data_IF_217900422536
#
_entry.id   IF_217900422536
#
_cell.length_a   1.000
_cell.length_b   1.000
_cell.length_c   1.000
_cell.angle_alpha   90.00
_cell.angle_beta   90.00
_cell.angle_gamma   90.00
#
_symmetry.space_group_name_H-M   'P 1'
#
loop_
_entity.id
_entity.type
_entity.pdbx_description
1 polymer ?
#
# COMPACT_ATOMS: atom_id res chain seq x y z
N UNK A 1 -18.65 26.80 -8.83
CA UNK A 1 -19.90 26.22 -8.94
C UNK A 1 -20.41 26.89 -10.02
N UNK A 2 -20.49 26.54 -11.14
CA UNK A 2 -21.59 27.11 -12.02
C UNK A 2 -23.00 26.60 -12.26
N UNK A 3 -23.54 27.23 -12.49
CA UNK A 3 -25.02 26.25 -13.60
C UNK A 3 -24.78 26.74 -14.67
N UNK A 4 -24.49 25.48 -15.13
CA UNK A 4 -24.33 24.79 -16.28
C UNK A 4 -25.46 24.98 -17.55
N UNK A 5 -26.03 26.07 -18.19
CA UNK A 5 -27.10 25.97 -19.02
C UNK A 5 -26.48 24.99 -20.72
N UNK A 6 -25.20 25.40 -20.92
CA UNK A 6 -24.92 24.70 -22.39
C UNK A 6 -24.47 23.81 -22.36
N UNK A 7 -24.35 23.32 -23.60
CA UNK A 7 -23.20 21.91 -24.02
C UNK A 7 -21.82 22.64 -24.00
N UNK A 8 -21.36 23.78 -24.19
CA UNK A 8 -20.01 24.38 -24.29
C UNK A 8 -18.90 23.51 -23.07
N UNK A 9 -17.90 24.22 -23.33
CA UNK A 9 -17.27 23.61 -22.24
C UNK A 9 -16.26 24.78 -21.73
N UNK A 10 -16.60 25.92 -22.71
CA UNK A 10 -16.51 27.50 -21.68
C UNK A 10 -17.61 27.73 -20.80
N UNK A 11 -16.87 27.74 -19.66
CA UNK A 11 -17.41 28.50 -18.31
C UNK A 11 -17.59 30.04 -18.43
N UNK A 12 -17.63 30.72 -19.37
CA UNK A 12 -17.53 31.90 -19.84
C UNK A 12 -19.56 32.48 -19.60
N UNK A 13 -19.92 31.69 -20.61
CA UNK A 13 -21.28 31.90 -20.74
C UNK A 13 -22.28 31.44 -19.29
N UNK A 14 -21.93 30.78 -18.57
CA UNK A 14 -22.36 30.07 -17.45
C UNK A 14 -22.68 30.97 -16.20
N UNK A 15 -23.57 31.14 -15.95
CA UNK A 15 -24.16 32.18 -14.30
C UNK A 15 -23.34 31.41 -12.82
N UNK A 16 -22.35 31.94 -12.46
CA UNK A 16 -21.34 31.91 -11.15
C UNK A 16 -21.83 32.13 -10.08
N UNK A 17 -22.21 30.54 -9.38
CA UNK A 17 -23.12 30.21 -8.02
C UNK A 17 -21.88 30.81 -7.16
N UNK A 18 -21.23 30.37 -6.87
CA UNK A 18 -20.34 30.95 -5.81
C UNK A 18 -18.62 29.44 -5.96
N UNK A 19 -17.94 30.28 -5.13
CA UNK A 19 -16.80 29.23 -4.86
C UNK A 19 -16.08 28.93 -3.62
N UNK A 20 -15.81 27.67 -2.81
CA UNK A 20 -14.81 27.49 -1.57
C UNK A 20 -14.33 26.92 -1.77
N UNK A 21 -12.59 27.44 -1.64
CA UNK A 21 -11.37 26.92 -1.22
C UNK A 21 -11.37 26.55 0.30
N UNK A 22 -10.50 25.35 0.05
CA UNK A 22 -9.74 24.67 1.14
C UNK A 22 -8.73 23.79 1.03
N UNK A 23 -7.91 23.29 1.43
CA UNK A 23 -7.02 22.52 1.80
C UNK A 23 -7.36 21.00 1.68
N UNK A 24 -6.75 20.21 1.00
CA UNK A 24 -7.21 18.98 0.60
C UNK A 24 -7.06 17.71 2.63
N UNK A 25 -5.91 18.54 3.16
CA UNK A 25 -5.66 18.02 4.74
C UNK A 25 -7.53 18.73 5.22
N UNK A 26 -7.97 19.39 5.37
CA UNK A 26 -9.55 19.84 6.03
C UNK A 26 -10.51 18.87 5.27
N UNK A 27 -10.40 18.56 3.98
CA UNK A 27 -11.15 17.63 3.24
C UNK A 27 -11.27 15.79 3.96
N UNK A 28 -9.84 15.51 4.41
CA UNK A 28 -9.59 14.16 4.69
C UNK A 28 -9.25 14.42 6.19
N UNK A 29 -9.20 15.01 6.57
CA UNK A 29 -9.80 14.91 8.31
C UNK A 29 -11.37 15.41 8.51
N UNK A 30 -12.48 15.11 8.06
CA UNK A 30 -13.36 15.52 8.18
C UNK A 30 -14.53 14.55 6.89
N UNK A 31 -14.73 13.71 7.69
CA UNK A 31 -15.76 12.58 7.13
C UNK A 31 -16.83 13.30 6.34
N UNK A 32 -17.46 14.54 6.44
CA UNK A 32 -17.97 15.34 5.39
C UNK A 32 -17.92 16.72 5.50
N UNK A 33 -17.24 17.49 4.82
CA UNK A 33 -17.12 19.08 4.92
C UNK A 33 -18.34 19.89 4.09
N UNK A 34 -19.21 20.34 5.11
CA UNK A 34 -20.14 21.25 4.32
C UNK A 34 -20.08 22.85 4.51
N UNK A 35 -19.63 23.72 3.89
CA UNK A 35 -19.34 25.02 3.66
C UNK A 35 -19.94 25.94 2.89
N UNK A 36 -20.32 27.30 3.41
CA UNK A 36 -21.06 28.29 2.75
C UNK A 36 -20.59 28.42 1.14
N UNK A 37 -20.75 28.84 0.02
CA UNK A 37 -20.24 29.34 -1.08
C UNK A 37 -20.11 30.97 -0.96
N UNK A 38 -19.11 31.45 -1.16
CA UNK A 38 -18.55 32.81 -1.53
C UNK A 38 -18.76 33.10 -3.15
N UNK A 39 -19.19 34.14 -3.19
CA UNK A 39 -18.82 35.17 -4.46
C UNK A 39 -17.63 35.46 -4.44
N UNK A 40 -17.03 35.88 -5.65
CA UNK A 40 -16.04 36.24 -6.13
C UNK A 40 -14.97 37.81 -5.41
N UNK A 41 -16.17 38.74 -4.78
CA UNK A 41 -15.86 39.96 -4.21
C UNK A 41 -16.12 39.50 -2.48
N UNK A 42 -15.84 38.07 -2.36
CA UNK A 42 -15.61 37.36 -0.85
C UNK A 42 -17.36 37.75 0.02
N UNK A 43 -18.34 38.23 -0.69
CA UNK A 43 -19.38 38.04 -0.05
C UNK A 43 -19.95 36.67 -0.05
N UNK A 44 -21.48 36.06 0.59
CA UNK A 44 -21.50 35.10 1.05
C UNK A 44 -22.88 34.84 -0.37
N UNK A 45 -22.91 33.43 -0.93
CA UNK A 45 -23.44 33.46 -2.33
C UNK A 45 -24.89 33.19 -1.30
N UNK A 46 -25.50 33.76 -1.07
CA UNK A 46 -27.26 34.00 -0.36
C UNK A 46 -26.74 32.72 0.15
N UNK A 47 -27.58 31.13 0.06
CA UNK A 47 -27.71 30.50 1.38
C UNK A 47 -27.73 29.15 1.05
N UNK A 48 -26.66 29.10 -0.44
CA UNK A 48 -25.85 28.29 -0.88
C UNK A 48 -24.97 27.92 -0.10
N UNK A 49 -24.76 26.51 -0.21
CA UNK A 49 -23.71 25.15 0.63
C UNK A 49 -22.94 24.42 -0.14
N UNK A 50 -21.95 24.07 -0.38
CA UNK A 50 -20.95 22.45 -0.68
C UNK A 50 -21.11 21.80 0.31
N UNK A 51 -20.94 20.58 -0.06
CA UNK A 51 -20.80 19.39 0.64
C UNK A 51 -19.69 18.56 -0.42
N UNK A 52 -18.86 18.08 0.25
CA UNK A 52 -17.55 17.31 0.35
C UNK A 52 -17.67 16.07 0.84
N UNK A 53 -17.50 15.10 0.27
CA UNK A 53 -17.21 13.65 0.80
C UNK A 53 -16.09 13.31 0.02
N UNK A 54 -15.30 12.49 0.98
CA UNK A 54 -13.87 11.82 0.55
C UNK A 54 -13.76 10.26 0.98
N UNK A 55 -13.06 9.97 -0.05
CA UNK A 55 -13.21 7.97 -0.11
C UNK A 55 -11.78 7.70 -0.15
N UNK A 56 -10.67 7.29 0.45
CA UNK A 56 -9.67 6.59 0.14
C UNK A 56 -9.90 5.12 -0.65
N UNK A 57 -9.65 5.50 -2.41
CA UNK A 57 -9.90 3.88 -3.02
C UNK A 57 -8.96 3.26 -3.66
N UNK A 58 -8.20 3.17 -2.25
CA UNK A 58 -7.31 1.72 -2.73
C UNK A 58 -8.19 0.20 -1.73
N UNK A 59 -8.15 -0.60 -2.20
CA UNK A 59 -7.93 -2.01 -1.46
C UNK A 59 -6.66 -2.21 -0.35
N UNK A 60 -6.50 -1.73 0.91
CA UNK A 60 -5.56 -1.85 1.82
C UNK A 60 -5.38 -3.21 2.58
N UNK A 61 -6.45 -3.51 1.38
CA UNK A 61 -6.28 -5.76 2.26
C UNK A 61 -4.92 -5.88 1.65
N UNK A 62 -3.98 -6.52 2.81
CA UNK A 62 -3.03 -7.49 2.73
C UNK A 62 -3.19 -8.98 3.15
N UNK A 63 -2.55 -9.91 2.23
CA UNK A 63 -2.71 -11.29 2.72
C UNK A 63 -1.15 -11.43 3.29
N UNK A 64 -1.11 -11.92 4.65
CA UNK A 64 0.04 -12.55 5.30
C UNK A 64 0.64 -13.76 5.51
N UNK A 65 0.99 -14.31 4.97
CA UNK A 65 1.72 -15.52 4.43
C UNK A 65 2.53 -16.30 5.46
N UNK A 66 2.55 -17.18 5.85
CA UNK A 66 4.07 -18.33 6.67
C UNK A 66 3.74 -19.40 5.36
N UNK A 67 5.12 -20.15 5.26
CA UNK A 67 5.15 -20.96 4.20
C UNK A 67 5.92 -21.46 4.32
N UNK A 68 5.96 -22.72 3.88
CA UNK A 68 6.80 -24.44 4.28
C UNK A 68 6.81 -25.44 2.85
N UNK A 69 8.22 -25.72 2.70
CA UNK A 69 8.11 -26.98 1.88
C UNK A 69 8.32 -28.11 2.43
N UNK A 70 8.14 -28.99 2.06
CA UNK A 70 8.49 -30.63 2.30
C UNK A 70 9.15 -31.56 1.36
N UNK A 71 9.84 -32.44 1.30
CA UNK A 71 10.77 -32.99 0.41
C UNK A 71 10.75 -32.79 -1.08
N UNK A 72 11.40 -31.28 -1.22
CA UNK A 72 11.38 -31.43 -2.25
C UNK A 72 12.28 -32.30 -3.27
N UNK A 73 12.63 -31.67 -4.61
CA UNK A 73 13.10 -32.85 -5.18
C UNK A 73 14.52 -31.52 -5.29
N UNK A 74 15.81 -32.52 -5.14
CA UNK A 74 16.95 -31.80 -5.31
C UNK A 74 17.65 -31.91 -7.18
N UNK A 75 17.81 -30.52 -7.22
CA UNK A 75 17.91 -30.70 -9.00
C UNK A 75 19.50 -29.92 -8.84
N UNK A 76 20.45 -30.17 -7.42
CA UNK A 76 22.01 -29.95 -7.67
C UNK A 76 22.31 -30.89 -7.70
N UNK A 77 23.74 -30.83 -8.62
CA UNK A 77 24.70 -32.35 -8.29
C UNK A 77 25.76 -32.30 -7.43
N UNK A 78 25.79 -30.80 -6.77
CA UNK A 78 27.12 -31.14 -4.89
C UNK A 78 25.92 -29.81 -4.41
N UNK A 79 25.16 -31.34 -3.69
CA UNK A 79 23.98 -30.09 -2.56
C UNK A 79 23.09 -31.06 -2.04
N UNK A 80 22.09 -29.81 -1.76
CA UNK A 80 20.55 -29.78 -2.08
C UNK A 80 20.12 -28.33 -3.03
N UNK A 81 19.09 -28.61 -3.41
CA UNK A 81 18.03 -27.69 -3.46
C UNK A 81 18.20 -26.42 -2.87
N UNK A 82 18.39 -24.65 -3.68
CA UNK A 82 18.50 -23.63 -3.48
C UNK A 82 17.26 -22.91 -3.66
N UNK A 83 15.70 -23.59 -2.98
CA UNK A 83 14.36 -23.03 -2.90
C UNK A 83 13.94 -21.76 -2.87
N UNK A 84 13.12 -21.45 -3.99
CA UNK A 84 12.41 -20.09 -3.59
C UNK A 84 10.98 -20.38 -4.14
N UNK A 85 10.08 -19.55 -3.74
CA UNK A 85 8.61 -19.39 -4.64
C UNK A 85 8.09 -18.23 -5.17
N UNK A 86 7.44 -18.70 -6.30
CA UNK A 86 6.78 -17.04 -7.04
C UNK A 86 5.37 -17.48 -7.34
N UNK A 87 4.50 -16.35 -6.49
CA UNK A 87 3.39 -16.32 -6.61
C UNK A 87 3.01 -15.40 -7.85
N UNK A 88 1.62 -16.13 -8.55
CA UNK A 88 1.35 -15.73 -9.85
C UNK A 88 -0.34 -15.38 -9.74
N UNK A 89 -0.80 -14.11 -10.48
CA UNK A 89 -2.00 -13.39 -11.16
C UNK A 89 -2.32 -14.13 -12.22
N UNK A 90 -3.31 -14.91 -12.41
CA UNK A 90 -3.96 -14.97 -13.54
C UNK A 90 -4.68 -13.52 -14.18
N UNK A 91 -4.26 -12.72 -15.41
CA UNK A 91 -4.62 -11.89 -15.77
C UNK A 91 -5.31 -11.82 -16.85
N UNK A 92 -6.29 -10.99 -17.17
CA UNK A 92 -7.64 -11.10 -18.21
C UNK A 92 -7.96 -11.46 -19.42
N UNK A 93 -6.23 -11.61 -20.07
CA UNK A 93 -6.41 -12.19 -21.40
C UNK A 93 -5.24 -13.73 -21.06
N UNK A 94 -5.57 -14.03 -19.24
CA UNK A 94 -5.10 -15.30 -19.26
C UNK A 94 -3.81 -15.36 -19.06
N UNK A 95 -2.99 -14.82 -19.28
CA UNK A 95 -1.58 -14.82 -18.69
C UNK A 95 -1.26 -14.93 -17.21
N UNK A 96 -0.41 -14.91 -16.82
CA UNK A 96 0.04 -15.40 -15.47
C UNK A 96 1.51 -14.40 -15.17
N UNK A 97 1.19 -13.35 -14.36
CA UNK A 97 1.83 -12.38 -13.75
C UNK A 97 2.39 -12.07 -12.24
N UNK A 98 3.70 -12.13 -12.26
CA UNK A 98 4.05 -12.39 -10.90
C UNK A 98 3.82 -11.23 -10.09
N UNK A 99 3.47 -11.67 -8.88
CA UNK A 99 2.68 -10.88 -7.07
C UNK A 99 3.59 -10.90 -6.77
N UNK A 100 4.23 -11.98 -6.57
CA UNK A 100 5.54 -12.18 -5.56
C UNK A 100 6.27 -13.45 -5.16
N UNK A 101 7.57 -13.30 -5.18
CA UNK A 101 8.71 -13.95 -4.72
C UNK A 101 9.36 -13.67 -3.45
N UNK A 102 9.79 -15.01 -3.05
CA UNK A 102 10.54 -15.12 -1.99
C UNK A 102 11.57 -15.11 -1.68
N UNK A 103 12.31 -15.22 -0.49
CA UNK A 103 13.67 -15.33 -0.32
C UNK A 103 14.05 -16.34 -1.24
N UNK A 104 15.36 -16.73 -1.50
CA UNK A 104 16.15 -18.30 -1.39
C UNK A 104 16.91 -18.65 -0.31
N UNK A 105 16.50 -20.07 0.05
CA UNK A 105 17.19 -20.66 1.24
C UNK A 105 18.58 -21.64 0.40
N UNK A 106 19.20 -21.65 0.81
CA UNK A 106 20.34 -22.17 0.56
C UNK A 106 20.31 -23.99 0.95
N UNK A 107 20.73 -24.64 0.11
CA UNK A 107 21.00 -26.08 0.39
C UNK A 107 19.68 -26.81 1.28
N UNK A 108 18.91 -26.72 1.09
CA UNK A 108 17.16 -27.09 2.17
C UNK A 108 16.30 -27.74 1.02
N UNK A 109 16.15 -29.00 1.25
CA UNK A 109 14.84 -29.78 0.68
C UNK A 109 13.62 -29.39 1.36
N UNK A 110 13.63 -29.04 2.84
CA UNK A 110 12.23 -28.67 3.62
C UNK A 110 12.64 -27.16 4.21
N UNK A 111 12.36 -26.27 3.18
CA UNK A 111 12.35 -25.28 3.85
C UNK A 111 11.27 -24.47 4.20
N UNK A 112 11.38 -23.08 5.15
CA UNK A 112 10.66 -22.54 6.10
C UNK A 112 11.37 -20.79 5.52
N UNK A 113 10.05 -20.37 4.41
CA UNK A 113 10.60 -18.90 3.64
C UNK A 113 10.21 -18.19 5.16
N UNK A 114 10.40 -16.65 5.74
CA UNK A 114 10.36 -16.06 6.20
C UNK A 114 8.77 -15.22 6.11
N UNK A 115 8.21 -15.00 7.05
CA UNK A 115 6.67 -14.57 6.75
C UNK A 115 6.92 -13.19 5.79
N UNK A 116 6.23 -13.06 4.94
CA UNK A 116 6.03 -12.04 3.99
C UNK A 116 4.32 -11.55 3.73
N UNK A 117 4.13 -10.64 2.86
CA UNK A 117 2.63 -10.34 2.50
C UNK A 117 2.55 -9.95 1.27
N UNK A 118 1.37 -10.13 0.84
CA UNK A 118 0.37 -9.68 -1.13
C UNK A 118 -0.09 -8.70 -0.68
N UNK A 119 -0.15 -7.58 -1.37
CA UNK A 119 -1.75 -7.04 -1.61
C UNK A 119 -2.03 -7.92 -2.11
N UNK A 120 -3.59 -8.10 -1.68
CA UNK A 120 -5.30 -9.02 -2.21
C UNK A 120 -5.18 -8.51 -3.38
N UNK A 121 -5.21 -7.11 -4.38
CA UNK A 121 -5.44 -6.97 -5.18
C UNK A 121 -4.29 -7.48 -6.48
N UNK A 122 -2.80 -7.30 -5.49
CA UNK A 122 -1.85 -7.72 -6.87
C UNK A 122 -1.81 -9.46 -7.08
N UNK A 123 -2.67 -10.28 -5.85
CA UNK A 123 -2.16 -11.09 -6.32
C UNK A 123 -3.46 -12.53 -6.63
N UNK A 124 -4.92 -11.42 -6.55
CA UNK A 124 -6.49 -11.87 -7.11
C UNK A 124 -7.03 -11.15 -7.55
N UNK A 125 -6.59 -9.59 -8.07
CA UNK A 125 -7.94 -8.09 -8.40
C UNK A 125 -8.98 -8.33 -7.12
N UNK A 126 -8.91 -8.83 -5.58
CA UNK A 126 -9.98 -8.70 -4.92
C UNK A 126 -10.57 -9.81 -4.90
N UNK A 127 -10.63 -10.69 -5.72
CA UNK A 127 -11.53 -12.12 -6.07
C UNK A 127 -10.56 -13.33 -5.45
N UNK A 128 -11.37 -13.75 -4.60
CA UNK A 128 -10.56 -14.77 -3.77
C UNK A 128 -10.36 -15.87 -4.73
N UNK A 129 -11.63 -16.00 -5.67
CA UNK A 129 -11.51 -17.41 -6.27
C UNK A 129 -11.05 -17.28 -7.71
N UNK A 130 -10.48 -16.19 -8.10
CA UNK A 130 -9.47 -16.08 -9.40
C UNK A 130 -8.39 -17.12 -8.84
N UNK A 131 -7.46 -17.77 -9.97
CA UNK A 131 -6.91 -18.50 -10.20
C UNK A 131 -5.40 -17.67 -9.60
N UNK A 132 -4.66 -18.84 -8.86
CA UNK A 132 -3.29 -18.33 -8.42
C UNK A 132 -2.80 -19.51 -8.34
N UNK A 133 -1.52 -19.10 -9.39
CA UNK A 133 -0.31 -20.33 -9.15
C UNK A 133 1.00 -19.79 -8.53
N UNK A 134 1.32 -21.23 -8.03
CA UNK A 134 2.77 -21.29 -7.09
C UNK A 134 3.93 -21.72 -7.82
N UNK A 135 4.78 -21.43 -8.31
CA UNK A 135 5.89 -22.42 -8.71
C UNK A 135 7.41 -22.26 -7.38
N UNK A 136 7.73 -23.19 -7.39
CA UNK A 136 8.84 -23.36 -6.82
C UNK A 136 9.99 -23.92 -7.69
N UNK A 137 11.31 -22.37 -7.35
CA UNK A 137 12.15 -23.33 -7.60
C UNK A 137 13.40 -23.70 -7.48
N UNK A 138 14.73 -23.78 -7.85
CA UNK A 138 15.61 -24.22 -7.30
C UNK A 138 16.73 -23.13 -8.06
N UNK A 139 17.25 -22.06 -7.09
CA UNK A 139 18.40 -20.82 -7.29
C UNK A 139 19.56 -21.44 -8.22
N UNK A 140 20.09 -21.09 -9.19
CA UNK A 140 21.62 -21.45 -9.74
C UNK A 140 22.21 -20.17 -10.43
N UNK A 141 23.34 -19.94 -9.77
CA UNK A 141 24.15 -19.00 -9.97
C UNK A 141 23.93 -18.41 -11.15
N UNK A 142 24.24 -19.25 -12.30
CA UNK A 142 23.79 -18.94 -13.74
C UNK A 142 22.82 -18.40 -14.53
N UNK A 143 21.72 -17.79 -13.49
CA UNK A 143 20.69 -17.86 -14.08
C UNK A 143 19.61 -18.48 -14.60
N UNK A 144 19.82 -19.63 -14.60
CA UNK A 144 18.96 -21.00 -15.46
C UNK A 144 18.37 -21.74 -14.39
N UNK A 145 17.77 -21.24 -13.43
CA UNK A 145 16.92 -21.45 -12.27
C UNK A 145 15.55 -22.67 -12.89
N UNK A 146 16.13 -23.57 -11.93
CA UNK A 146 15.21 -24.98 -12.23
C UNK A 146 14.14 -25.17 -11.76
N UNK A 147 13.19 -25.25 -12.32
CA UNK A 147 11.70 -25.35 -11.99
C UNK A 147 11.79 -27.00 -11.36
N UNK A 148 11.11 -27.12 -9.85
CA UNK A 148 10.99 -27.91 -8.86
C UNK A 148 9.63 -28.53 -9.29
N UNK A 149 8.43 -27.57 -9.20
CA UNK A 149 7.74 -28.03 -9.73
C UNK A 149 6.19 -27.04 -9.18
N UNK A 150 4.89 -27.08 -9.87
CA UNK A 150 4.03 -25.88 -9.61
C UNK A 150 2.70 -26.44 -8.92
N UNK A 151 2.36 -25.48 -9.04
CA UNK A 151 0.57 -26.30 -8.32
C UNK A 151 -0.34 -24.54 -8.82
N UNK A 152 -1.60 -24.85 -8.82
CA UNK A 152 -2.90 -23.69 -9.08
C UNK A 152 -3.57 -24.47 -8.21
N UNK A 153 -3.95 -22.84 -7.54
CA UNK A 153 -5.17 -22.63 -6.42
C UNK A 153 -5.92 -21.21 -6.34
N UNK A 154 -6.69 -21.42 -5.24
CA UNK A 154 -6.82 -19.53 -5.14
C UNK A 154 -7.17 -19.07 -3.97
N UNK A 155 -7.20 -17.86 -3.48
CA UNK A 155 -7.16 -17.55 -1.88
C UNK A 155 -8.11 -18.01 -0.96
N UNK A 156 -9.50 -18.43 -1.51
CA UNK A 156 -10.21 -19.37 -0.82
C UNK A 156 -9.74 -20.70 0.18
N UNK A 157 -8.77 -21.01 -1.01
CA UNK A 157 -8.37 -22.87 -0.41
C UNK A 157 -7.27 -22.23 -0.02
N UNK A 158 -6.32 -21.23 0.11
CA UNK A 158 -5.01 -21.00 0.33
C UNK A 158 -5.16 -20.78 1.98
N UNK A 159 -6.62 -20.05 2.63
CA UNK A 159 -7.06 -19.83 3.86
C UNK A 159 -7.86 -21.30 4.52
N UNK A 160 -8.53 -22.27 3.28
CA UNK A 160 -8.66 -23.44 3.93
C UNK A 160 -7.67 -24.09 4.26
N UNK A 161 -6.85 -24.16 3.48
CA UNK A 161 -5.27 -25.46 3.62
C UNK A 161 -4.69 -24.65 4.62
N UNK A 162 -4.41 -23.39 5.14
CA UNK A 162 -4.52 -22.85 6.43
C UNK A 162 -4.36 -23.17 7.66
N UNK A 163 -6.02 -23.54 7.87
CA UNK A 163 -6.54 -23.74 9.00
C UNK A 163 -6.69 -25.80 9.20
N UNK A 164 -6.71 -26.43 8.17
CA UNK A 164 -7.00 -27.52 7.28
C UNK A 164 -5.56 -28.48 7.92
N UNK A 165 -4.16 -27.32 7.74
CA UNK A 165 -3.04 -27.77 7.24
C UNK A 165 -2.79 -28.94 6.60
N UNK A 166 -3.16 -28.47 5.36
CA UNK A 166 -3.30 -29.36 3.65
C UNK A 166 -2.06 -28.93 3.06
N UNK A 167 -1.74 -29.85 2.82
CA UNK A 167 -0.36 -29.62 1.65
C UNK A 167 -0.65 -29.53 0.16
N UNK A 168 -0.30 -29.19 -0.92
CA UNK A 168 -0.64 -28.69 -1.94
C UNK A 168 0.78 -29.70 -2.39
N UNK A 169 0.66 -30.30 -3.79
CA UNK A 169 1.72 -31.08 -4.24
C UNK A 169 1.77 -30.30 -5.41
N UNK A 170 3.81 -30.42 -5.21
CA UNK A 170 4.71 -29.59 -6.17
C UNK A 170 4.48 -30.49 -7.43
N UNK A 171 4.20 -30.20 -9.11
CA UNK A 171 3.99 -30.72 -9.60
C UNK A 171 4.71 -30.34 -10.60
N UNK A 172 5.83 -30.96 -11.32
CA UNK A 172 6.57 -30.68 -12.20
C UNK A 172 6.10 -31.93 -13.81
N UNK A 173 5.59 -30.97 -14.90
CA UNK A 173 4.82 -31.67 -15.96
C UNK A 173 5.77 -32.42 -16.29
N UNK A 174 7.05 -31.71 -17.20
CA UNK A 174 7.77 -32.72 -17.68
C UNK A 174 8.21 -34.10 -17.15
N UNK A 175 7.95 -34.04 -15.85
CA UNK A 175 8.86 -35.53 -14.50
C UNK A 175 7.36 -36.27 -14.91
N UNK A 176 6.28 -35.36 -14.79
CA UNK A 176 5.00 -36.63 -14.63
C UNK A 176 4.97 -37.07 -16.33
N UNK A 177 5.22 -36.37 -17.25
CA UNK A 177 4.89 -37.04 -18.59
C UNK A 177 6.26 -38.24 -18.78
N UNK A 178 7.56 -37.83 -18.35
CA UNK A 178 8.77 -38.78 -18.54
C UNK A 178 8.56 -40.43 -17.42
N UNK A 179 7.90 -40.68 -16.25
CA UNK A 179 8.21 -40.98 -15.03
C UNK A 179 6.81 -42.17 -15.08
N UNK A 180 6.34 -42.89 -14.84
CA UNK A 180 5.33 -43.93 -14.41
C UNK A 180 4.52 -43.21 -13.25
N UNK A 181 5.51 -43.55 -12.45
CA UNK A 181 5.39 -43.43 -11.19
C UNK A 181 5.64 -42.22 -9.87
N UNK A 182 5.77 -41.13 -10.84
CA UNK A 182 6.03 -39.75 -10.19
C UNK A 182 4.78 -39.12 -9.90
N UNK A 183 4.87 -39.17 -8.49
CA UNK A 183 3.82 -38.24 -8.01
C UNK A 183 4.20 -37.01 -7.81
N UNK A 184 5.19 -36.52 -6.84
CA UNK A 184 5.44 -35.14 -6.82
C UNK A 184 6.61 -34.55 -6.74
N UNK A 185 7.50 -33.36 -6.56
CA UNK A 185 8.19 -33.07 -6.74
C UNK A 185 8.51 -32.47 -5.27
N UNK A 186 7.71 -32.81 -3.86
CA UNK A 186 7.60 -32.01 -2.96
C UNK A 186 6.42 -31.35 -2.62
N UNK A 187 6.32 -30.83 -1.38
CA UNK A 187 4.62 -30.78 -1.54
C UNK A 187 5.06 -29.19 -0.17
N UNK A 188 4.25 -28.60 -0.68
CA UNK A 188 4.19 -27.26 0.13
C UNK A 188 2.81 -26.90 1.46
N UNK A 189 3.25 -26.23 2.82
CA UNK A 189 2.34 -26.06 3.29
C UNK A 189 2.18 -24.80 3.57
N UNK A 190 0.89 -24.35 3.87
CA UNK A 190 0.47 -23.26 4.29
C UNK A 190 0.31 -22.91 5.64
N UNK A 191 1.54 -22.23 6.53
CA UNK A 191 1.03 -22.06 7.80
C UNK A 191 -0.28 -21.12 8.17
N UNK A 192 0.17 -19.90 7.70
CA UNK A 192 -0.55 -18.74 7.57
C UNK A 192 -1.15 -18.77 5.88
N UNK A 193 -2.42 -17.84 6.12
CA UNK A 193 -3.25 -17.18 4.78
C UNK A 193 -4.00 -16.63 6.01
N UNK A 194 -4.08 -15.36 6.06
CA UNK A 194 -4.69 -14.51 6.57
C UNK A 194 -5.12 -12.83 5.62
N UNK A 195 -6.19 -12.37 5.37
CA UNK A 195 -6.78 -11.38 5.22
C UNK A 195 -6.49 -10.23 6.12
N UNK A 196 -6.07 -8.81 6.10
CA UNK A 196 -5.97 -8.21 7.36
C UNK A 196 -5.80 -6.73 6.34
N UNK A 197 -6.37 -5.96 6.67
CA UNK A 197 -6.24 -4.29 6.46
C UNK A 197 -5.66 -3.76 7.15
N UNK A 198 -4.27 -3.30 6.19
CA UNK A 198 -3.58 -2.09 6.69
C UNK A 198 -4.13 -1.14 6.82
N UNK A 199 -3.94 -0.01 7.88
CA UNK A 199 -4.77 0.76 7.85
C UNK A 199 -3.55 2.21 7.24
N UNK A 200 -4.27 2.91 6.50
CA UNK A 200 -2.94 4.13 6.16
C UNK A 200 -3.03 4.77 7.11
N UNK A 201 -2.39 5.97 6.95
CA UNK A 201 -2.17 7.59 7.62
C UNK A 201 -3.52 8.34 7.45
N UNK A 202 -4.70 8.27 6.28
CA UNK A 202 -5.67 8.82 6.22
C UNK A 202 -7.14 7.86 7.31
N UNK A 203 -6.55 6.56 7.15
CA UNK A 203 -7.46 5.89 7.65
C UNK A 203 -7.54 6.21 9.29
N UNK A 204 -6.40 6.87 10.21
CA UNK A 204 -6.50 7.03 11.21
C UNK A 204 -7.00 8.39 11.22
N UNK A 205 -6.31 9.15 10.62
CA UNK A 205 -7.32 10.40 10.89
C UNK A 205 -8.67 10.69 10.46
N UNK A 206 -9.35 9.86 9.49
CA UNK A 206 -10.68 9.86 9.50
C UNK A 206 -11.10 9.12 10.20
N UNK A 207 -10.51 8.70 11.33
CA UNK A 207 -10.85 7.26 12.42
C UNK A 207 -10.61 8.35 13.69
N UNK A 208 -10.72 9.28 13.57
CA UNK A 208 -10.53 10.49 14.92
C UNK A 208 -9.41 10.69 15.46
N UNK A 209 -8.08 10.17 15.23
CA UNK A 209 -6.92 10.57 15.88
C UNK A 209 -6.26 11.87 15.35
N UNK A 210 -5.61 12.47 16.30
CA UNK A 210 -5.42 14.18 15.82
C UNK A 210 -4.04 14.08 15.73
N UNK A 211 -3.42 15.01 15.52
CA UNK A 211 -2.15 15.39 15.51
C UNK A 211 -1.49 16.59 16.32
N UNK A 212 -1.52 16.12 17.39
CA UNK A 212 -1.02 17.62 17.94
C UNK A 212 0.55 18.07 18.14
N UNK A 213 0.73 19.45 17.51
CA UNK A 213 1.61 20.14 17.45
C UNK A 213 2.12 20.75 18.62
N UNK A 214 3.38 20.41 19.33
CA UNK A 214 3.67 21.05 20.32
C UNK A 214 4.98 21.62 19.71
N UNK A 215 5.60 22.91 20.11
CA UNK A 215 7.23 23.56 20.25
C UNK A 215 7.61 23.58 20.94
N UNK A 216 9.01 23.41 21.16
CA UNK A 216 10.11 24.13 21.91
C UNK A 216 11.09 25.29 21.22
N UNK A 217 11.38 26.15 21.95
CA UNK A 217 12.52 27.35 21.26
C UNK A 217 13.16 27.62 22.00
N UNK A 218 14.72 27.78 21.42
CA UNK A 218 15.66 27.53 22.28
C UNK A 218 16.05 29.01 22.47
N UNK A 219 16.19 29.47 23.73
CA UNK A 219 15.93 30.64 23.58
C UNK A 219 17.68 31.23 24.89
N UNK A 220 18.61 29.99 24.56
CA UNK A 220 19.53 30.39 25.24
C UNK A 220 20.72 31.36 24.80
N UNK A 221 21.52 31.89 25.25
CA UNK A 221 22.06 32.85 24.81
C UNK A 221 23.34 33.27 23.54
N UNK A 222 23.40 32.04 23.30
CA UNK A 222 24.18 31.63 21.46
C UNK A 222 23.01 32.60 20.36
N UNK A 223 22.23 32.43 21.16
CA UNK A 223 20.78 33.10 19.88
C UNK A 223 21.49 34.82 19.44
N UNK A 224 21.95 35.66 20.76
CA UNK A 224 22.36 37.00 20.63
C UNK A 224 21.57 37.72 21.06
N UNK A 225 21.39 39.08 21.36
CA UNK A 225 20.37 39.71 21.75
C UNK A 225 19.41 39.84 20.45
N UNK A 226 17.92 39.94 21.06
CA UNK A 226 16.86 40.31 19.86
C UNK A 226 16.55 41.25 19.25
N UNK A 227 17.22 42.22 19.78
CA UNK A 227 17.22 43.60 19.53
C UNK A 227 18.21 44.21 18.28
N UNK A 228 19.04 43.40 18.05
CA UNK A 228 20.19 43.12 17.26
C UNK A 228 19.84 42.39 15.73
N UNK A 229 20.01 43.31 14.84
CA UNK A 229 19.63 42.67 13.60
C UNK A 229 20.31 41.25 13.56
N UNK A 230 21.38 40.80 13.67
CA UNK A 230 22.75 39.40 13.61
C UNK A 230 21.63 38.60 14.52
N UNK A 231 20.72 38.49 15.49
CA UNK A 231 20.26 37.69 16.23
C UNK A 231 19.14 36.05 15.52
N UNK A 232 19.32 35.50 15.86
CA UNK A 232 18.15 34.05 15.45
C UNK A 232 17.15 34.74 15.78
N UNK A 233 16.76 35.74 16.98
CA UNK A 233 15.65 35.96 17.17
C UNK A 233 15.17 36.91 16.68
N UNK A 234 15.69 37.65 15.95
CA UNK A 234 15.50 39.53 15.04
C UNK A 234 14.11 39.52 14.70
N UNK A 235 13.24 40.57 15.25
CA UNK A 235 12.25 40.40 14.58
C UNK A 235 11.73 41.57 13.17
N UNK A 236 12.50 41.25 12.24
CA UNK A 236 12.59 42.33 10.94
C UNK A 236 10.93 42.52 10.43
N UNK A 237 10.72 43.81 10.12
CA UNK A 237 9.64 43.89 9.82
C UNK A 237 9.70 43.86 7.84
N UNK A 238 10.63 43.31 7.30
CA UNK A 238 10.95 42.52 6.06
C UNK A 238 10.71 41.20 5.85
N UNK A 239 10.41 40.25 7.23
CA UNK A 239 10.66 38.98 7.17
C UNK A 239 10.44 38.17 8.35
N UNK A 240 10.48 36.88 8.59
CA UNK A 240 10.76 36.30 9.28
C UNK A 240 11.99 35.57 9.31
N UNK A 241 12.33 35.38 10.69
CA UNK A 241 13.51 34.75 11.45
C UNK A 241 13.45 33.04 11.29
N UNK A 242 14.51 32.19 11.26
CA UNK A 242 14.23 30.85 11.15
C UNK A 242 13.43 29.79 11.81
N UNK A 243 13.57 30.88 13.36
CA UNK A 243 12.51 29.87 14.10
C UNK A 243 11.17 30.43 13.39
N UNK A 244 10.84 31.52 13.38
CA UNK A 244 9.33 32.22 13.17
C UNK A 244 9.13 31.05 11.23
N UNK A 245 9.59 30.59 10.54
CA UNK A 245 9.72 30.56 9.06
C UNK A 245 9.33 28.92 9.67
N UNK A 246 10.16 28.39 10.56
CA UNK A 246 10.38 26.72 10.86
C UNK A 246 8.84 26.13 11.01
N UNK A 247 8.43 27.14 12.29
CA UNK A 247 7.24 26.93 12.90
C UNK A 247 6.16 27.23 12.13
N UNK A 248 5.71 28.66 11.13
CA UNK A 248 4.81 28.54 10.68
C UNK A 248 5.06 27.30 9.22
N UNK A 249 6.25 27.27 8.75
CA UNK A 249 5.83 25.85 7.88
C UNK A 249 5.81 24.48 8.51
N UNK A 250 6.12 23.95 9.69
CA UNK A 250 5.05 22.92 10.06
C UNK A 250 3.68 23.03 10.60
N UNK A 251 3.56 24.35 11.58
CA UNK A 251 2.37 24.51 11.73
C UNK A 251 0.93 24.22 10.59
N UNK A 252 1.46 25.22 9.68
CA UNK A 252 0.81 25.18 8.48
C UNK A 252 -0.08 23.86 7.93
N UNK A 253 0.66 22.76 7.82
CA UNK A 253 0.66 21.61 7.79
C UNK A 253 -0.27 20.78 8.68
N UNK A 254 0.27 20.65 9.79
CA UNK A 254 -0.41 20.00 11.04
C UNK A 254 -1.42 20.07 11.42
N UNK A 255 -1.75 22.01 11.08
CA UNK A 255 -3.02 22.79 11.32
C UNK A 255 -4.07 21.92 11.07
N UNK A 256 -4.29 21.28 9.65
CA UNK A 256 -5.58 20.50 9.55
C UNK A 256 -5.40 19.00 9.99
N UNK A 257 -5.04 18.55 11.49
CA UNK A 257 -5.13 17.38 11.52
C UNK A 257 -5.38 17.93 13.04
N UNK A 258 -5.86 18.51 14.18
CA UNK A 258 -5.44 18.74 15.41
C UNK A 258 -7.09 19.71 15.47
N UNK A 259 -7.99 19.59 16.10
CA UNK A 259 -9.08 19.95 16.19
C UNK A 259 -10.17 20.18 17.48
#
# INVERSE_FOLDING_TARGET
VYDIDNETFDLGDDDFLGEFECTLGQIVSSKKLTRPLMLRNGRPAGKGTITIFAEEVKDNRMINFEVEARKLDNKDFFGKSDPYLEFYKQTDDGKWQMAHRTEVIKNNLNPTWRPFKIPLHSLCNADLQKPVKVDCYDYDDDGSHDLIGSFETNVEKLQEASQNSTEFECVNVKKKEKKKNYKNSGTLRVKLCQIVKEYTFLDFIMGGCQLNFTVGVDFTGSNGDPRSPDSLHHISPNGFNEYLMAIWSVGMVVQDYDS
#
